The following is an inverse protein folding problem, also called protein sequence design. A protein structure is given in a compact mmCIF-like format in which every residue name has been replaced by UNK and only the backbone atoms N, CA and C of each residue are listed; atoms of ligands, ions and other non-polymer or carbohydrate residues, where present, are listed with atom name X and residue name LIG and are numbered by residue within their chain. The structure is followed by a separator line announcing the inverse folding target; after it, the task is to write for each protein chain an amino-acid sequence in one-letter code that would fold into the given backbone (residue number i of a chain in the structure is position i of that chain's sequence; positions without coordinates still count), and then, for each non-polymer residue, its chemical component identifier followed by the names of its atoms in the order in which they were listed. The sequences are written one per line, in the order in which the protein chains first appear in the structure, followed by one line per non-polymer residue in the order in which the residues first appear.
data_IF_888202308436
#
_entry.id   IF_888202308436
#
_cell.length_a   1.000
_cell.length_b   1.000
_cell.length_c   1.000
_cell.angle_alpha   90.00
_cell.angle_beta   90.00
_cell.angle_gamma   90.00
#
_symmetry.space_group_name_H-M   'P 1'
#
loop_
_entity.id
_entity.type
_entity.pdbx_description
1 polymer ?
#
# COMPACT_ATOMS: atom_id res chain seq x y z
N UNK A 1 28.81 -9.45 5.67
CA UNK A 1 27.74 -10.06 5.30
C UNK A 1 27.43 -11.08 4.35
N UNK A 2 27.01 -12.09 4.80
CA UNK A 2 26.99 -13.87 4.35
C UNK A 2 26.09 -13.91 2.83
N UNK A 3 26.37 -14.22 2.14
CA UNK A 3 25.94 -14.83 0.70
C UNK A 3 24.10 -15.48 1.03
N UNK A 4 24.16 -15.93 1.82
CA UNK A 4 22.88 -16.47 2.64
C UNK A 4 21.41 -15.72 2.90
N UNK A 5 22.18 -14.13 3.58
CA UNK A 5 21.44 -13.36 3.64
C UNK A 5 21.59 -12.02 2.58
N UNK A 6 22.33 -12.21 1.52
CA UNK A 6 22.23 -11.64 0.42
C UNK A 6 20.91 -12.24 -0.40
N UNK A 7 20.95 -13.79 -0.55
CA UNK A 7 19.66 -14.58 -1.22
C UNK A 7 18.22 -14.31 -0.31
N UNK A 8 18.46 -14.34 0.57
CA UNK A 8 17.49 -14.13 1.19
C UNK A 8 16.63 -12.84 1.30
N UNK A 9 17.81 -12.17 1.40
CA UNK A 9 17.02 -10.64 0.86
C UNK A 9 16.35 -10.16 -0.65
N UNK A 10 17.27 -10.65 -1.32
CA UNK A 10 17.03 -10.71 -2.87
C UNK A 10 15.58 -11.75 -2.62
N UNK A 11 15.23 -12.60 -2.22
CA UNK A 11 13.69 -13.13 -2.18
C UNK A 11 12.69 -12.63 -1.76
N UNK A 12 12.89 -11.88 -0.63
CA UNK A 12 11.87 -10.93 0.06
C UNK A 12 11.55 -9.63 -0.39
N UNK A 13 12.54 -9.36 -1.30
CA UNK A 13 12.32 -8.19 -2.39
C UNK A 13 11.53 -8.53 -3.37
N UNK A 14 11.54 -9.85 -4.29
CA UNK A 14 11.72 -10.87 -5.47
C UNK A 14 9.90 -11.04 -5.91
N UNK A 15 9.00 -10.98 -4.20
CA UNK A 15 7.76 -11.10 -4.20
C UNK A 15 7.00 -9.45 -5.16
N UNK A 16 7.63 -8.11 -4.03
CA UNK A 16 7.14 -7.08 -4.89
C UNK A 16 6.89 -7.09 -6.28
N UNK A 17 8.51 -7.39 -6.92
CA UNK A 17 8.63 -7.67 -8.46
C UNK A 17 7.59 -8.04 -9.25
N UNK A 18 7.34 -9.44 -8.68
CA UNK A 18 6.50 -10.12 -9.27
C UNK A 18 4.92 -9.50 -9.28
N UNK A 19 4.58 -8.27 -8.72
CA UNK A 19 3.35 -7.40 -8.56
C UNK A 19 3.24 -6.61 -9.18
N UNK A 20 4.46 -6.21 -9.94
CA UNK A 20 4.51 -5.07 -11.02
C UNK A 20 4.66 -5.42 -12.10
N UNK A 21 3.91 -4.17 -12.89
CA UNK A 21 3.48 -4.29 -14.43
C UNK A 21 4.75 -4.27 -15.40
N UNK A 22 5.24 -4.99 -15.81
CA UNK A 22 5.93 -5.55 -16.82
C UNK A 22 5.91 -5.24 -18.25
N UNK A 23 4.78 -5.14 -18.58
CA UNK A 23 4.28 -4.99 -19.94
C UNK A 23 3.07 -3.54 -20.14
N UNK A 24 2.99 -2.87 -21.17
CA UNK A 24 2.18 -2.09 -21.13
C UNK A 24 0.56 -2.54 -20.98
N UNK A 25 -0.05 -3.40 -21.00
CA UNK A 25 -1.04 -4.29 -20.80
C UNK A 25 -1.25 -4.63 -19.45
N UNK A 26 0.04 -5.29 -19.26
CA UNK A 26 -0.44 -5.39 -17.80
C UNK A 26 -0.34 -4.09 -17.06
N UNK A 27 -0.03 -3.14 -17.04
CA UNK A 27 -0.24 -1.57 -16.79
C UNK A 27 -0.86 -0.94 -16.50
N UNK A 28 -2.11 -1.47 -17.62
CA UNK A 28 -3.23 -0.58 -17.69
C UNK A 28 -3.86 -1.81 -16.69
N UNK A 29 -4.27 -3.11 -16.55
CA UNK A 29 -4.99 -3.59 -15.79
C UNK A 29 -4.29 -3.29 -14.17
N UNK A 30 -2.89 -2.52 -14.11
CA UNK A 30 -2.56 -2.24 -12.90
C UNK A 30 -3.61 -0.88 -12.54
N UNK A 31 -3.90 -0.19 -13.31
CA UNK A 31 -4.14 0.79 -13.14
C UNK A 31 -5.91 0.58 -12.33
N UNK A 32 -6.14 -0.46 -13.05
CA UNK A 32 -7.40 -0.42 -12.79
C UNK A 32 -7.26 -1.39 -11.25
N UNK A 33 -7.09 -2.11 -10.71
CA UNK A 33 -6.76 -2.65 -9.70
C UNK A 33 -6.04 -1.62 -8.79
N UNK A 34 -5.14 -0.64 -9.03
CA UNK A 34 -4.76 0.19 -8.30
C UNK A 34 -6.10 1.43 -7.90
N UNK A 35 -7.00 1.78 -8.76
CA UNK A 35 -8.20 2.34 -8.64
C UNK A 35 -9.37 1.89 -7.44
N UNK A 36 -9.55 0.71 -7.94
CA UNK A 36 -10.61 -0.47 -7.10
C UNK A 36 -9.52 -0.80 -5.97
N UNK A 37 -8.59 -0.86 -5.43
CA UNK A 37 -7.86 -1.00 -4.17
C UNK A 37 -8.27 0.21 -3.36
N UNK A 38 -7.47 1.05 -3.88
CA UNK A 38 -6.95 2.37 -3.38
C UNK A 38 -8.78 3.05 -2.26
N UNK A 39 -9.98 2.81 -3.50
CA UNK A 39 -11.27 3.05 -3.06
C UNK A 39 -11.66 2.16 -2.13
N UNK A 40 -11.93 0.79 -2.65
CA UNK A 40 -12.34 -0.34 -1.32
C UNK A 40 -11.52 -0.30 0.36
N UNK A 41 -10.06 -0.15 -0.23
CA UNK A 41 -9.38 -0.04 0.93
C UNK A 41 -9.96 0.55 2.12
N UNK A 42 -9.30 2.34 1.57
CA UNK A 42 -10.06 3.69 2.30
C UNK A 42 -11.45 3.29 2.64
N UNK A 43 -12.52 3.08 2.08
CA UNK A 43 -13.94 2.55 2.64
C UNK A 43 -14.01 1.68 3.72
N UNK A 44 -13.28 0.61 3.74
CA UNK A 44 -13.56 -0.55 4.43
C UNK A 44 -12.35 0.19 6.10
N UNK A 45 -11.65 0.48 6.02
CA UNK A 45 -10.69 0.64 6.94
C UNK A 45 -11.08 2.01 7.08
N UNK A 46 -11.32 3.12 6.33
CA UNK A 46 -11.74 4.22 6.93
C UNK A 46 -12.77 4.39 7.86
N UNK A 47 -13.66 4.32 6.82
CA UNK A 47 -15.58 4.54 7.08
C UNK A 47 -16.14 3.47 7.77
N UNK A 48 -15.36 2.21 7.69
CA UNK A 48 -15.98 1.16 8.68
C UNK A 48 -15.26 0.76 9.96
N UNK A 49 -14.05 0.35 9.79
CA UNK A 49 -13.34 -0.17 10.41
C UNK A 49 -12.91 1.01 11.92
N UNK A 50 -12.37 2.16 11.18
CA UNK A 50 -12.10 3.33 11.95
C UNK A 50 -13.10 4.03 12.73
N UNK A 51 -14.43 4.37 12.14
CA UNK A 51 -15.85 4.76 12.73
C UNK A 51 -16.04 3.86 13.88
N UNK A 52 -16.03 2.46 13.32
CA UNK A 52 -16.28 1.33 14.70
C UNK A 52 -15.29 2.02 15.97
N UNK A 53 -14.52 1.33 15.53
CA UNK A 53 -13.42 1.60 16.57
C UNK A 53 -13.42 2.69 17.27
N UNK A 54 -13.80 4.16 16.94
CA UNK A 54 -14.09 5.27 17.29
C UNK A 54 -14.72 5.62 18.32
N UNK A 55 -15.85 4.35 18.34
CA UNK A 55 -17.18 4.35 19.26
C UNK A 55 -17.03 3.91 20.39
N UNK A 56 -16.13 2.80 20.69
CA UNK A 56 -15.65 1.97 21.72
C UNK A 56 -14.44 2.14 21.88
N UNK A 57 -13.27 2.29 21.62
CA UNK A 57 -11.90 2.61 21.79
C UNK A 57 -11.12 3.94 22.15
N UNK A 58 -12.03 5.09 22.03
CA UNK A 58 -11.57 6.32 21.67
C UNK A 58 -10.42 6.48 20.47
N UNK A 59 -9.86 7.85 20.40
CA UNK A 59 -9.27 8.25 18.68
C UNK A 59 -7.84 7.28 18.72
N UNK A 60 -7.11 7.44 19.93
CA UNK A 60 -5.28 6.74 20.27
C UNK A 60 -5.79 5.67 19.88
N UNK A 61 -6.61 4.83 20.43
CA UNK A 61 -7.34 2.91 20.32
C UNK A 61 -7.94 2.94 18.84
N UNK A 62 -8.67 3.92 18.05
CA UNK A 62 -8.99 3.51 16.82
C UNK A 62 -7.84 3.89 15.96
N UNK A 63 -6.69 4.62 16.05
CA UNK A 63 -6.07 5.26 15.19
C UNK A 63 -4.68 3.65 15.14
N UNK A 64 -4.61 3.47 16.50
CA UNK A 64 -3.51 2.16 16.52
C UNK A 64 -4.41 0.94 15.79
N UNK A 65 -5.58 0.72 16.58
CA UNK A 65 -6.39 -0.74 16.03
C UNK A 65 -6.71 -0.71 14.21
N UNK A 66 -6.86 0.24 13.76
CA UNK A 66 -7.67 0.46 12.23
C UNK A 66 -6.20 0.31 11.61
N UNK A 67 -5.06 0.80 12.09
CA UNK A 67 -3.46 1.09 11.00
C UNK A 67 -2.65 -0.52 11.68
N UNK A 68 -3.02 -0.84 12.54
CA UNK A 68 -2.01 -2.30 12.56
C UNK A 68 -2.78 -3.21 12.07
N UNK A 69 -4.07 -3.28 11.93
CA UNK A 69 -4.91 -4.21 10.96
C UNK A 69 -4.28 -4.50 9.25
N UNK A 70 -4.71 -2.33 8.64
CA UNK A 70 -3.83 -2.21 7.83
C UNK A 70 -2.78 -2.64 7.51
N UNK A 71 -1.72 -2.44 8.12
CA UNK A 71 -0.55 -2.89 7.97
C UNK A 71 -0.21 -4.36 7.81
N UNK A 72 -1.06 -5.25 8.41
CA UNK A 72 -0.73 -6.32 8.45
C UNK A 72 -1.57 -7.35 7.30
N UNK A 73 -1.93 -6.87 6.50
CA UNK A 73 -2.90 -7.07 5.31
C UNK A 73 -1.84 -6.94 4.28
N UNK A 74 -0.80 -6.20 4.27
CA UNK A 74 0.65 -6.04 3.49
C UNK A 74 1.89 -6.67 3.85
N UNK A 75 1.56 -7.43 5.15
CA UNK A 75 2.86 -8.50 5.60
C UNK A 75 3.38 -9.23 4.52
N UNK A 76 2.67 -9.72 3.15
CA UNK A 76 2.98 -10.82 2.30
C UNK A 76 3.94 -9.47 1.07
N UNK A 77 4.20 -8.63 1.00
CA UNK A 77 4.62 -7.56 0.60
C UNK A 77 5.88 -7.16 1.02
N UNK A 78 6.42 -7.87 2.21
CA UNK A 78 7.73 -7.98 2.76
C UNK A 78 7.28 -6.63 4.06
N UNK A 79 8.83 -6.84 5.15
CA UNK A 79 8.77 -5.87 5.85
C UNK A 79 8.61 -4.07 5.64
N UNK A 80 9.02 -3.69 4.27
CA UNK A 80 9.24 -2.27 4.32
C UNK A 80 7.78 -1.81 4.12
N UNK A 81 7.15 -2.60 3.14
CA UNK A 81 5.54 -2.23 2.93
C UNK A 81 5.20 -2.43 4.14
N UNK A 82 5.10 -3.28 5.05
CA UNK A 82 4.24 -3.49 6.48
C UNK A 82 4.41 -2.30 7.21
N UNK A 83 5.53 -1.60 7.61
CA UNK A 83 5.80 -0.66 8.14
C UNK A 83 5.29 0.49 7.77
N UNK A 84 6.06 0.68 6.58
CA UNK A 84 5.26 1.75 5.42
C UNK A 84 3.44 1.99 5.06
N UNK A 85 2.92 1.23 5.21
CA UNK A 85 1.50 0.61 5.54
C UNK A 85 0.92 1.00 6.74
N UNK A 86 1.19 0.84 7.96
CA UNK A 86 1.00 1.49 9.12
C UNK A 86 1.46 2.52 9.23
N UNK A 87 2.44 3.80 8.65
CA UNK A 87 2.96 4.92 9.06
C UNK A 87 1.79 5.46 8.08
N UNK A 88 1.55 5.15 6.67
CA UNK A 88 1.21 5.87 5.69
C UNK A 88 -0.29 5.90 5.89
N UNK A 89 -0.84 4.76 6.91
CA UNK A 89 -2.42 4.53 6.96
C UNK A 89 -2.49 5.79 8.79
N UNK A 90 -1.85 5.90 9.26
CA UNK A 90 -1.55 6.46 10.71
C UNK A 90 -1.89 8.24 9.75
N UNK A 91 -1.30 8.61 9.02
CA UNK A 91 -1.15 10.17 8.01
C UNK A 91 -2.37 9.89 7.34
N UNK A 92 -3.24 8.75 7.00
CA UNK A 92 -4.52 8.74 6.29
C UNK A 92 -5.67 8.80 7.44
N UNK A 93 -5.56 8.30 8.58
CA UNK A 93 -6.81 8.45 9.22
C UNK A 93 -6.81 9.94 10.13
N UNK A 94 -5.49 10.56 10.27
CA UNK A 94 -5.48 11.20 10.23
C UNK A 94 -5.97 12.57 9.53
N UNK A 95 -5.62 12.08 8.37
CA UNK A 95 -6.32 13.29 7.23
C UNK A 95 -7.67 13.10 6.92
N UNK A 96 -8.34 12.08 7.05
CA UNK A 96 -9.64 11.17 7.47
C UNK A 96 -10.49 11.97 8.55
N UNK A 97 -10.13 11.50 9.42
CA UNK A 97 -10.55 12.31 11.05
C UNK A 97 -10.41 13.44 10.79
N UNK A 98 -9.75 14.46 10.24
CA UNK A 98 -9.86 16.03 10.46
C UNK A 98 -10.53 16.50 8.92
N UNK A 99 -10.49 15.76 8.36
CA UNK A 99 -11.66 16.42 6.91
C UNK A 99 -12.42 15.76 6.79
N UNK A 100 -12.93 15.06 7.19
CA UNK A 100 -14.36 14.37 7.11
C UNK A 100 -14.51 13.92 6.09
N UNK A 101 -13.62 14.14 5.29
CA UNK A 101 -14.06 13.12 3.51
C UNK A 101 -12.83 12.24 3.57
N UNK A 102 -13.80 10.84 2.53
CA UNK A 102 -12.80 9.97 2.12
C UNK A 102 -11.63 10.30 0.51
N UNK A 103 -12.49 11.10 -0.13
CA UNK A 103 -12.09 11.27 -1.13
C UNK A 103 -10.59 11.72 -1.31
N UNK A 104 -10.39 12.88 -0.31
CA UNK A 104 -8.75 13.17 0.01
C UNK A 104 -7.93 11.79 -0.09
N UNK A 105 -8.42 10.79 0.76
CA UNK A 105 -6.97 9.67 1.35
C UNK A 105 -7.37 8.64 0.53
N UNK A 106 -8.32 8.90 -0.31
CA UNK A 106 -8.72 7.77 -1.89
C UNK A 106 -7.63 8.16 -2.96
N UNK A 107 -7.91 9.36 -3.32
CA UNK A 107 -6.94 10.12 -4.05
C UNK A 107 -6.03 10.07 -4.03
N UNK A 108 -4.87 9.98 -2.64
CA UNK A 108 -3.55 9.79 -2.16
C UNK A 108 -3.21 8.30 -2.63
N UNK A 109 -3.98 7.45 -1.78
CA UNK A 109 -3.85 5.84 -1.79
C UNK A 109 -3.62 5.46 -3.49
N UNK A 110 -4.48 5.88 -4.29
CA UNK A 110 -4.40 5.41 -6.03
C UNK A 110 -3.27 5.82 -6.31
N UNK A 111 -2.41 7.49 -5.80
CA UNK A 111 -1.67 8.08 -6.68
C UNK A 111 -0.34 7.21 -5.91
N UNK A 112 -0.44 6.82 -4.77
CA UNK A 112 0.75 6.17 -4.21
C UNK A 112 1.11 5.03 -5.03
N UNK A 113 -0.37 3.97 -5.20
CA UNK A 113 -0.11 2.45 -5.85
C UNK A 113 0.24 2.98 -7.56
N UNK A 114 -0.36 3.87 -8.01
CA UNK A 114 -0.13 4.26 -9.54
C UNK A 114 1.51 4.32 -9.47
N UNK A 115 2.17 4.96 -8.80
CA UNK A 115 3.45 5.85 -8.67
C UNK A 115 4.62 4.54 -8.57
N UNK A 116 3.94 3.50 -7.86
CA UNK A 116 4.76 2.31 -7.48
C UNK A 116 4.61 1.38 -8.73
N UNK A 117 3.28 0.99 -8.96
CA UNK A 117 3.20 0.31 -10.62
C UNK A 117 3.90 1.24 -11.24
N UNK A 118 4.13 2.45 -12.03
CA UNK A 118 4.76 3.24 -12.94
C UNK A 118 5.92 2.94 -12.58
N UNK A 119 6.49 3.25 -11.70
CA UNK A 119 8.21 3.12 -11.44
C UNK A 119 8.69 1.37 -11.75
N UNK A 120 8.02 0.25 -11.04
CA UNK A 120 8.16 -0.88 -11.14
C UNK A 120 8.24 -1.28 -12.99
N UNK A 121 6.73 -0.62 -13.59
CA UNK A 121 7.20 -0.77 -15.29
C UNK A 121 8.51 0.04 -15.89
N UNK A 122 8.97 1.17 -15.34
CA UNK A 122 9.97 1.49 -15.90
C UNK A 122 10.98 0.66 -15.62
N UNK A 123 11.53 0.87 -14.35
CA UNK A 123 12.34 -0.56 -13.62
C UNK A 123 12.24 -1.27 -14.57
N UNK A 124 11.78 -2.42 -14.97
CA UNK A 124 11.54 -3.42 -15.98
C UNK A 124 12.08 -2.87 -17.27
N UNK A 125 11.60 -1.66 -17.90
CA UNK A 125 11.84 -1.08 -19.38
C UNK A 125 13.44 -1.51 -19.46
N UNK A 126 13.96 -0.37 -18.50
CA UNK A 126 15.25 0.05 -18.42
C UNK A 126 16.03 -1.39 -18.56
N UNK A 127 15.81 -2.34 -17.45
CA UNK A 127 16.76 -3.89 -17.58
C UNK A 127 16.26 -4.25 -18.91
N UNK A 128 15.80 -4.37 -19.65
CA UNK A 128 15.32 -5.11 -20.71
C UNK A 128 15.89 -4.31 -22.57
N UNK A 129 16.34 -3.53 -21.88
CA UNK A 129 17.09 -2.36 -23.01
C UNK A 129 18.64 -2.47 -22.47
N UNK A 130 19.45 -2.74 -21.70
CA UNK A 130 20.22 -2.85 -21.51
C UNK A 130 21.18 -4.12 -21.46
N UNK A 131 20.07 -5.42 -21.75
CA UNK A 131 20.82 -6.65 -22.15
C UNK A 131 20.39 -6.65 -24.01
#
# INVERSE_FOLDING_TARGET
MNERNLTAFASKSQKVVNYLPTSRQELSWFIIVAISAGFCEEVLFRMFVYEFALKHIGIIGSLLFTNVIFAITHIDTGMKNLVGAFILGLVFSLIFYFTQTIWIVVALHISIDLHAGMLGYRVHRFNTRTK
#
